data_IF_340635300639
#
_entry.id   IF_340635300639
#
_cell.length_a   1.000
_cell.length_b   1.000
_cell.length_c   1.000
_cell.angle_alpha   90.00
_cell.angle_beta   90.00
_cell.angle_gamma   90.00
#
_symmetry.space_group_name_H-M   'P 1'
#
loop_
_entity.id
_entity.type
_entity.pdbx_description
1 polymer ?
#
# COMPACT_ATOMS: atom_id res chain seq x y z
N UNK A 1 33.34 -15.99 27.75
CA UNK A 1 32.29 -15.55 26.74
C UNK A 1 31.34 -14.56 27.58
N UNK A 2 31.70 -13.09 27.21
CA UNK A 2 30.32 -12.41 27.75
C UNK A 2 29.06 -12.62 26.94
N UNK A 3 27.97 -13.14 27.57
CA UNK A 3 26.94 -12.98 27.03
C UNK A 3 26.71 -11.38 26.88
N UNK A 4 26.78 -11.27 25.36
CA UNK A 4 25.78 -9.68 25.27
C UNK A 4 24.48 -9.62 25.87
N UNK A 5 24.17 -8.56 26.48
CA UNK A 5 23.22 -8.42 26.96
C UNK A 5 22.44 -7.96 25.66
N UNK A 6 20.77 -8.93 25.04
CA UNK A 6 20.06 -8.90 24.38
C UNK A 6 19.63 -7.30 24.26
N UNK A 7 19.68 -6.31 23.20
CA UNK A 7 19.27 -5.27 22.78
C UNK A 7 18.02 -5.41 23.07
N UNK A 8 16.96 -4.07 23.74
CA UNK A 8 16.16 -4.46 23.95
C UNK A 8 15.22 -2.76 23.90
N UNK A 9 14.31 -2.79 23.43
CA UNK A 9 13.18 -1.18 23.54
C UNK A 9 11.84 -1.34 24.25
N UNK A 10 11.60 -0.63 25.04
CA UNK A 10 10.58 -0.56 25.54
C UNK A 10 9.36 0.40 24.88
N UNK A 11 8.19 0.21 24.20
CA UNK A 11 7.49 0.41 23.41
C UNK A 11 6.08 0.63 23.83
N UNK A 12 5.64 1.30 24.31
CA UNK A 12 4.07 1.83 24.75
C UNK A 12 3.70 0.53 25.82
N UNK A 13 4.98 0.35 26.62
CA UNK A 13 4.50 -0.49 28.23
C UNK A 13 5.23 -2.02 27.12
N UNK A 14 5.36 -2.51 26.23
CA UNK A 14 5.88 -3.10 25.63
C UNK A 14 7.50 -3.95 25.37
N UNK A 15 8.04 -4.64 26.02
CA UNK A 15 9.15 -4.63 25.55
C UNK A 15 9.91 -5.98 24.80
N UNK A 16 10.36 -5.06 23.87
CA UNK A 16 10.67 -5.95 22.04
C UNK A 16 11.85 -6.17 22.05
N UNK A 17 12.55 -7.87 22.32
CA UNK A 17 13.95 -7.46 22.04
C UNK A 17 14.37 -7.63 20.75
N UNK A 18 15.71 -6.60 20.98
CA UNK A 18 15.67 -6.67 19.41
C UNK A 18 17.35 -7.63 19.11
N UNK A 19 17.68 -7.97 17.77
CA UNK A 19 18.77 -8.54 17.43
C UNK A 19 19.34 -8.24 15.88
N UNK A 20 20.90 -8.30 16.33
CA UNK A 20 21.52 -7.83 14.76
C UNK A 20 20.86 -6.79 14.42
N UNK A 21 20.88 -5.37 14.89
CA UNK A 21 20.48 -4.30 14.99
C UNK A 21 21.49 -3.34 13.88
N UNK A 22 23.07 -3.64 13.32
CA UNK A 22 23.60 -3.72 12.70
C UNK A 22 23.66 -4.27 11.27
N UNK A 23 22.26 -5.16 11.12
CA UNK A 23 22.86 -6.28 10.07
C UNK A 23 22.53 -5.40 8.59
N UNK A 24 23.06 -5.52 7.62
CA UNK A 24 22.42 -4.34 7.00
C UNK A 24 21.92 -4.98 5.81
N UNK A 25 20.47 -4.12 5.42
CA UNK A 25 19.35 -4.51 4.22
C UNK A 25 19.60 -4.34 3.16
N UNK A 26 20.32 -3.03 3.17
CA UNK A 26 20.54 -2.42 1.64
C UNK A 26 21.41 -2.00 1.53
N UNK A 27 22.16 -1.72 0.53
CA UNK A 27 23.89 -1.82 0.12
C UNK A 27 24.50 -0.13 -0.30
N UNK A 28 23.11 0.17 -0.80
CA UNK A 28 23.05 1.88 -0.96
C UNK A 28 21.71 2.76 -1.86
N UNK A 29 21.55 3.81 -0.70
CA UNK A 29 22.35 3.69 0.42
C UNK A 29 22.80 2.65 1.89
N UNK A 30 23.74 2.52 2.22
CA UNK A 30 24.09 1.69 3.15
C UNK A 30 22.92 1.92 4.46
N UNK A 31 22.03 0.43 4.85
CA UNK A 31 20.65 1.00 5.77
C UNK A 31 20.60 -0.45 6.48
N UNK A 32 20.78 -0.35 7.57
CA UNK A 32 20.81 -1.12 8.80
C UNK A 32 19.79 -1.37 8.90
N UNK A 33 19.32 -2.64 10.09
CA UNK A 33 18.29 -3.15 10.42
C UNK A 33 17.67 -2.27 11.82
N UNK A 34 18.65 -1.75 11.81
CA UNK A 34 18.24 -0.48 12.93
C UNK A 34 17.57 0.46 12.25
N UNK A 35 18.34 1.02 11.66
CA UNK A 35 18.02 2.27 10.80
C UNK A 35 16.55 1.74 10.21
N UNK A 36 15.85 0.31 9.84
CA UNK A 36 14.72 0.17 9.63
C UNK A 36 13.63 0.03 11.06
N UNK A 37 14.33 -0.38 12.07
CA UNK A 37 13.75 -0.47 13.24
C UNK A 37 13.30 1.13 14.04
N UNK A 38 13.99 2.15 13.76
CA UNK A 38 14.07 3.21 13.96
C UNK A 38 12.84 4.51 13.11
N UNK A 39 13.18 4.04 11.90
CA UNK A 39 11.47 4.13 10.93
C UNK A 39 10.60 4.04 10.99
N UNK A 40 10.09 2.74 11.14
CA UNK A 40 8.88 1.98 11.42
C UNK A 40 8.45 2.37 12.88
N UNK A 41 9.12 2.94 14.11
CA UNK A 41 8.95 3.41 15.09
C UNK A 41 8.44 4.69 15.18
N UNK A 42 9.45 5.65 14.62
CA UNK A 42 8.78 7.03 14.43
C UNK A 42 8.13 7.50 13.41
N UNK A 43 7.48 6.47 12.54
CA UNK A 43 6.37 6.48 11.63
C UNK A 43 5.03 5.64 12.38
N UNK A 44 5.72 5.59 13.45
CA UNK A 44 4.39 4.49 14.10
C UNK A 44 2.66 5.47 13.84
N UNK A 45 2.64 6.95 14.36
CA UNK A 45 1.81 7.55 14.36
C UNK A 45 1.15 7.69 13.47
N UNK A 46 1.45 7.38 11.92
CA UNK A 46 1.23 7.89 10.56
C UNK A 46 1.22 6.47 10.26
N UNK A 47 1.46 5.62 10.56
CA UNK A 47 1.62 4.21 9.49
C UNK A 47 0.20 3.36 10.20
N UNK A 48 0.08 3.49 11.65
CA UNK A 48 -1.17 2.39 11.87
C UNK A 48 -2.18 2.62 11.79
N UNK A 49 -2.91 3.74 11.50
CA UNK A 49 -4.50 4.31 11.00
C UNK A 49 -4.16 3.64 9.61
N UNK A 50 -3.69 3.09 8.95
CA UNK A 50 -3.85 2.46 7.37
C UNK A 50 -3.98 0.86 7.66
N UNK A 51 -3.29 0.47 9.16
CA UNK A 51 -3.07 -1.10 9.33
C UNK A 51 -3.91 -1.37 10.19
N UNK A 52 -4.62 -0.97 10.97
CA UNK A 52 -5.58 -1.21 12.02
C UNK A 52 -6.26 -2.26 11.58
N UNK A 53 -6.37 -2.74 12.18
CA UNK A 53 -7.36 -4.27 12.16
C UNK A 53 -7.68 -4.78 10.53
N UNK A 54 -6.47 -5.08 9.70
CA UNK A 54 -5.77 -4.87 8.29
C UNK A 54 -4.91 -6.60 8.91
N UNK A 55 -5.11 -7.62 8.29
CA UNK A 55 -4.24 -8.88 8.07
C UNK A 55 -3.43 -8.46 7.35
N UNK A 56 -1.89 -8.71 7.42
CA UNK A 56 -1.10 -8.08 6.94
C UNK A 56 -0.05 -9.53 6.05
N UNK A 57 0.52 -9.64 5.24
CA UNK A 57 1.55 -9.94 4.81
C UNK A 57 2.83 -9.44 4.70
N UNK A 58 3.64 -10.40 5.02
CA UNK A 58 5.04 -9.61 5.08
C UNK A 58 5.80 -9.90 4.12
N UNK A 59 6.70 -8.62 3.60
CA UNK A 59 7.71 -9.15 2.63
C UNK A 59 8.97 -9.16 3.33
N UNK A 60 9.45 -10.32 4.11
CA UNK A 60 10.80 -9.88 5.31
C UNK A 60 12.24 -10.50 4.05
N UNK A 61 13.19 -9.85 4.33
CA UNK A 61 14.79 -10.04 3.55
C UNK A 61 15.57 -9.95 4.70
N UNK A 62 15.65 -11.64 5.22
CA UNK A 62 16.63 -11.50 6.18
C UNK A 62 17.83 -11.61 5.76
N UNK A 63 18.33 -11.67 5.31
CA UNK A 63 19.33 -11.36 4.07
C UNK A 63 20.05 -9.79 3.69
N UNK A 64 18.98 -9.15 3.99
CA UNK A 64 18.79 -7.78 2.88
C UNK A 64 18.23 -8.17 1.19
N UNK A 65 18.01 -6.47 0.78
CA UNK A 65 17.34 -7.22 -0.45
C UNK A 65 18.60 -7.72 -1.51
N UNK A 66 19.27 -7.84 -1.40
CA UNK A 66 20.10 -8.46 -2.36
C UNK A 66 20.07 -10.23 -1.98
N UNK A 67 19.19 -10.58 -0.75
CA UNK A 67 19.18 -11.88 -0.62
C UNK A 67 17.73 -12.62 -0.95
N UNK A 68 16.84 -13.49 -1.03
CA UNK A 68 16.10 -13.98 -0.77
C UNK A 68 14.75 -13.32 -0.19
N UNK A 69 13.58 -12.96 -1.04
CA UNK A 69 12.22 -12.13 0.04
C UNK A 69 11.64 -13.53 -0.07
N UNK A 70 11.37 -13.79 1.48
CA UNK A 70 10.04 -14.38 2.22
C UNK A 70 9.22 -13.54 2.06
N UNK A 71 8.16 -13.79 1.04
CA UNK A 71 6.50 -13.37 1.20
C UNK A 71 5.67 -14.31 2.07
N UNK A 72 5.82 -13.59 3.59
CA UNK A 72 5.01 -14.58 4.48
C UNK A 72 3.76 -13.95 4.57
N UNK A 73 3.02 -14.90 4.75
CA UNK A 73 1.73 -15.05 4.68
C UNK A 73 1.22 -15.35 6.59
N UNK A 74 1.70 -16.46 6.48
CA UNK A 74 1.41 -17.30 8.18
C UNK A 74 2.05 -16.72 9.07
N UNK A 75 1.74 -16.08 10.15
CA UNK A 75 2.26 -16.08 11.17
C UNK A 75 3.26 -17.02 11.66
N UNK A 76 4.46 -17.20 12.35
CA UNK A 76 5.73 -17.99 12.64
C UNK A 76 4.88 -18.21 14.18
N UNK A 77 5.17 -19.39 14.52
CA UNK A 77 4.87 -20.21 15.73
C UNK A 77 5.53 -19.06 16.91
N UNK A 78 6.95 -18.67 16.73
CA UNK A 78 7.56 -17.70 17.48
C UNK A 78 6.90 -16.42 17.96
N UNK A 79 6.31 -15.76 17.21
CA UNK A 79 5.96 -14.79 17.48
C UNK A 79 5.12 -14.68 18.72
N UNK A 80 5.47 -13.27 19.43
CA UNK A 80 5.46 -13.18 20.72
C UNK A 80 4.07 -13.17 21.00
N UNK A 81 2.68 -13.12 21.56
CA UNK A 81 1.74 -14.08 22.04
C UNK A 81 0.73 -12.61 22.07
N UNK A 82 1.57 -11.42 22.25
CA UNK A 82 0.84 -10.00 22.27
C UNK A 82 0.88 -9.54 20.76
N UNK A 83 1.78 -9.78 20.00
CA UNK A 83 1.18 -9.94 18.57
C UNK A 83 -0.02 -9.96 18.34
N UNK A 84 -1.09 -9.29 17.55
CA UNK A 84 -2.36 -9.36 17.50
C UNK A 84 -2.37 -10.05 15.97
N UNK A 85 -3.20 -11.63 16.03
CA UNK A 85 -3.38 -12.17 14.96
C UNK A 85 -5.05 -12.22 14.43
N UNK A 86 -5.12 -12.34 13.52
CA UNK A 86 -6.87 -13.01 12.73
C UNK A 86 -6.36 -14.52 12.13
N UNK A 87 -7.28 -15.04 11.99
CA UNK A 87 -7.34 -16.09 10.74
C UNK A 87 -8.05 -15.50 10.05
N UNK A 88 -7.87 -16.51 8.38
CA UNK A 88 -7.94 -15.73 7.36
C UNK A 88 -8.60 -17.15 6.43
N UNK A 89 -9.64 -16.75 5.56
CA UNK A 89 -10.05 -18.38 4.91
C UNK A 89 -9.22 -18.59 3.52
N UNK A 90 -8.98 -19.32 3.18
CA UNK A 90 -8.28 -19.72 1.80
C UNK A 90 -9.00 -20.86 1.08
N UNK A 91 -8.70 -20.90 -0.32
CA UNK A 91 -8.51 -22.17 -0.67
C UNK A 91 -8.13 -23.62 0.12
N UNK A 92 -8.33 -24.76 0.40
CA UNK A 92 -8.19 -25.57 1.22
C UNK A 92 -7.97 -25.15 3.01
N UNK A 93 -8.03 -24.55 3.11
CA UNK A 93 -8.05 -23.94 4.74
C UNK A 93 -7.94 -22.64 5.00
N UNK A 94 -7.25 -22.45 5.80
CA UNK A 94 -7.00 -21.14 6.83
C UNK A 94 -5.62 -20.59 6.92
N UNK A 95 -5.53 -19.22 6.98
CA UNK A 95 -3.90 -19.31 7.32
C UNK A 95 -4.32 -17.96 8.90
N UNK A 96 -3.34 -17.75 9.83
CA UNK A 96 -3.08 -17.03 10.60
C UNK A 96 -2.50 -15.76 10.32
N UNK A 97 -2.99 -14.63 10.01
CA UNK A 97 -1.93 -13.39 9.60
C UNK A 97 -2.06 -12.70 10.96
N UNK A 98 -0.85 -11.64 10.71
CA UNK A 98 -0.21 -10.37 11.76
C UNK A 98 -1.33 -9.56 11.54
N UNK A 99 -1.96 -9.09 13.15
CA UNK A 99 -2.38 -7.81 12.95
C UNK A 99 -1.57 -6.41 13.68
N UNK A 100 -1.28 -5.70 12.77
CA UNK A 100 -0.52 -4.56 13.22
C UNK A 100 -1.39 -3.54 13.63
N UNK A 101 -1.06 -3.61 14.93
CA UNK A 101 -2.47 -2.52 15.60
C UNK A 101 -1.46 -1.45 16.63
N UNK A 102 -0.38 -1.78 16.93
CA UNK A 102 0.55 -0.99 17.70
C UNK A 102 1.28 -0.41 17.71
N UNK A 103 2.79 -0.06 17.90
CA UNK A 103 3.72 0.51 17.37
C UNK A 103 5.37 -0.50 18.02
N UNK A 104 4.69 -1.40 19.19
CA UNK A 104 5.69 -2.30 19.30
C UNK A 104 5.46 -3.54 18.42
N UNK A 105 4.75 -3.68 17.70
CA UNK A 105 4.12 -5.37 16.37
C UNK A 105 4.98 -3.85 15.78
N UNK A 106 4.87 -3.05 14.70
CA UNK A 106 5.86 -2.14 13.92
C UNK A 106 7.27 -2.37 14.17
N UNK A 107 7.64 -2.25 15.17
CA UNK A 107 8.94 -2.31 15.84
C UNK A 107 9.13 -4.00 15.88
N UNK A 108 8.65 -4.72 15.77
CA UNK A 108 8.93 -6.14 16.07
C UNK A 108 8.84 -6.70 14.39
N UNK A 109 8.33 -6.84 14.05
CA UNK A 109 8.11 -6.83 12.60
C UNK A 109 9.47 -6.25 12.02
N UNK A 110 9.85 -4.85 12.17
CA UNK A 110 11.48 -4.37 11.15
C UNK A 110 12.42 -5.32 12.14
N UNK A 111 12.36 -5.37 13.70
CA UNK A 111 13.60 -6.68 13.53
C UNK A 111 13.40 -7.42 13.14
N UNK A 112 12.27 -8.16 12.30
CA UNK A 112 12.12 -9.71 11.43
C UNK A 112 13.01 -9.37 10.21
N UNK A 113 13.23 -8.37 9.67
CA UNK A 113 14.02 -7.79 8.36
C UNK A 113 12.34 -7.49 7.68
N UNK A 114 11.37 -7.54 7.89
CA UNK A 114 10.21 -7.52 7.30
C UNK A 114 10.03 -5.79 7.13
N UNK A 115 10.78 -5.74 5.36
CA UNK A 115 10.93 -4.34 4.63
C UNK A 115 9.62 -3.84 4.36
N UNK A 116 8.69 -4.98 3.68
CA UNK A 116 7.52 -4.35 3.15
C UNK A 116 6.41 -4.75 4.03
N UNK A 117 5.57 -3.82 4.18
CA UNK A 117 4.06 -4.52 4.75
C UNK A 117 3.14 -4.56 3.79
N UNK A 118 2.36 -5.19 3.41
CA UNK A 118 1.29 -5.47 2.26
C UNK A 118 0.03 -5.54 3.17
N UNK A 119 -1.15 -4.50 3.17
CA UNK A 119 -2.29 -5.01 3.81
C UNK A 119 -3.30 -5.06 3.07
N UNK A 120 -4.63 -6.04 3.72
CA UNK A 120 -6.14 -6.38 2.90
C UNK A 120 -6.76 -5.03 2.73
N UNK A 121 -7.28 -5.43 1.75
CA UNK A 121 -8.56 -3.95 1.37
C UNK A 121 -9.78 -4.17 2.47
N UNK A 122 -9.39 -5.03 3.43
CA UNK A 122 -10.56 -5.49 3.92
C UNK A 122 -10.07 -5.22 5.42
N UNK A 123 -11.22 -5.34 6.77
CA UNK A 123 -10.69 -5.61 8.31
C UNK A 123 -11.03 -6.42 8.86
N UNK A 124 -10.89 -6.70 9.56
CA UNK A 124 -11.30 -8.25 10.84
C UNK A 124 -12.95 -8.36 11.07
N UNK A 125 -13.48 -6.87 11.30
CA UNK A 125 -14.72 -6.80 11.17
C UNK A 125 -15.83 -7.51 10.08
N UNK A 126 -15.37 -7.70 8.78
CA UNK A 126 -16.14 -7.74 8.01
C UNK A 126 -14.74 -8.14 6.15
N UNK A 127 -14.01 -9.63 6.60
CA UNK A 127 -12.86 -10.08 5.81
C UNK A 127 -13.08 -9.99 4.06
N UNK A 128 -14.81 -10.13 3.96
CA UNK A 128 -15.49 -10.76 3.28
C UNK A 128 -16.30 -9.59 1.97
N UNK A 129 -15.82 -7.99 2.85
CA UNK A 129 -16.42 -6.66 1.79
C UNK A 129 -15.12 -6.13 2.59
N UNK A 130 -14.08 -5.38 0.94
CA UNK A 130 -13.56 -4.36 0.98
C UNK A 130 -14.36 -2.83 1.74
N UNK A 131 -13.31 -2.42 2.63
CA UNK A 131 -13.54 -0.85 2.83
C UNK A 131 -12.32 0.08 1.95
N UNK A 132 -11.87 -0.53 1.20
CA UNK A 132 -11.26 0.38 0.23
C UNK A 132 -11.12 -0.07 -1.39
N UNK A 133 -11.36 0.19 -2.21
CA UNK A 133 -11.01 0.63 -3.63
C UNK A 133 -9.96 0.63 -4.26
N UNK A 134 -9.11 0.10 -5.15
CA UNK A 134 -7.84 0.32 -5.70
C UNK A 134 -7.78 0.35 -7.09
N UNK A 135 -7.06 1.50 -7.57
CA UNK A 135 -6.43 1.37 -9.12
C UNK A 135 -4.89 1.63 -8.57
N UNK A 136 -4.70 0.43 -9.62
CA UNK A 136 -3.01 0.36 -9.20
C UNK A 136 -2.38 1.02 -10.98
N UNK A 137 -2.41 1.89 -10.86
CA UNK A 137 -1.40 2.45 -12.59
C UNK A 137 0.03 1.90 -12.69
N UNK A 138 0.32 1.13 -13.56
CA UNK A 138 1.52 0.24 -13.62
C UNK A 138 2.21 0.59 -14.83
N UNK A 139 3.22 1.57 -14.72
CA UNK A 139 3.76 1.82 -16.55
C UNK A 139 4.52 1.01 -16.55
N UNK A 140 4.85 0.59 -18.08
CA UNK A 140 5.71 -0.24 -18.63
C UNK A 140 7.57 0.13 -18.04
N UNK A 141 7.79 1.02 -18.30
CA UNK A 141 9.07 1.82 -17.39
C UNK A 141 9.23 2.66 -16.51
N UNK A 142 10.34 3.25 -16.06
CA UNK A 142 10.49 4.15 -15.12
C UNK A 142 10.38 5.52 -15.39
N UNK A 143 10.35 5.75 -17.01
CA UNK A 143 10.57 6.89 -17.64
C UNK A 143 8.95 7.78 -18.00
N UNK A 144 8.04 6.90 -17.43
CA UNK A 144 6.36 7.30 -17.82
C UNK A 144 5.55 7.71 -16.92
N UNK A 145 6.41 8.19 -15.77
CA UNK A 145 5.78 8.80 -14.67
C UNK A 145 4.69 9.62 -14.56
N UNK A 146 5.43 10.92 -15.59
CA UNK A 146 4.41 12.15 -16.03
C UNK A 146 2.76 11.85 -16.43
N UNK A 147 3.27 10.62 -17.36
CA UNK A 147 1.72 9.82 -18.27
C UNK A 147 1.12 9.21 -17.18
N UNK A 148 1.75 8.59 -15.84
CA UNK A 148 1.21 8.01 -14.80
C UNK A 148 0.07 9.05 -14.03
N UNK A 149 0.88 10.23 -13.67
CA UNK A 149 0.46 11.41 -13.08
C UNK A 149 -0.86 11.75 -13.73
N UNK A 150 -0.83 12.20 -15.22
CA UNK A 150 -1.56 12.40 -15.73
C UNK A 150 -2.91 11.72 -15.81
N UNK A 151 -2.51 10.44 -15.93
CA UNK A 151 -4.02 9.26 -16.23
C UNK A 151 -4.98 9.48 -14.62
N UNK A 152 -3.80 9.55 -13.69
CA UNK A 152 -4.23 9.47 -11.99
C UNK A 152 -5.30 10.57 -11.74
N UNK A 153 -5.19 11.92 -12.65
CA UNK A 153 -5.97 13.03 -12.30
C UNK A 153 -7.28 12.84 -12.76
N UNK A 154 -7.15 12.54 -14.52
CA UNK A 154 -8.04 12.13 -14.95
C UNK A 154 -8.89 10.76 -14.19
N UNK A 155 -8.20 10.24 -13.80
CA UNK A 155 -8.84 9.07 -12.96
C UNK A 155 -9.84 9.53 -11.76
N UNK A 156 -9.29 10.80 -11.08
CA UNK A 156 -9.66 11.47 -10.08
C UNK A 156 -11.02 12.46 -10.21
N UNK A 157 -10.66 13.29 -11.89
CA UNK A 157 -12.09 13.52 -12.19
C UNK A 157 -13.25 12.33 -12.45
N UNK A 158 -12.98 11.76 -13.29
CA UNK A 158 -14.15 10.38 -13.50
C UNK A 158 -14.85 9.93 -12.00
N UNK A 159 -13.60 9.87 -11.05
CA UNK A 159 -14.32 8.99 -9.93
C UNK A 159 -15.10 10.59 -9.11
N UNK A 160 -14.71 11.82 -8.51
CA UNK A 160 -14.96 12.74 -7.95
C UNK A 160 -15.92 13.74 -9.04
N UNK A 161 -15.75 14.00 -9.95
CA UNK A 161 -16.91 14.95 -10.42
C UNK A 161 -17.85 13.85 -10.80
N UNK A 162 -17.49 12.71 -11.72
CA UNK A 162 -18.90 12.24 -12.33
C UNK A 162 -19.29 11.22 -11.35
N UNK A 163 -18.97 10.41 -10.83
CA UNK A 163 -19.12 9.21 -10.39
C UNK A 163 -19.40 9.46 -8.58
N UNK A 164 -19.00 10.80 -8.10
CA UNK A 164 -19.01 10.96 -6.43
C UNK A 164 -18.67 10.20 -5.61
N UNK A 165 -17.18 10.23 -5.83
CA UNK A 165 -16.38 8.96 -4.92
C UNK A 165 -15.51 9.85 -4.69
N UNK A 166 -14.96 10.49 -3.57
CA UNK A 166 -13.74 11.21 -3.08
C UNK A 166 -12.54 10.00 -3.19
N UNK A 167 -11.63 10.16 -3.87
CA UNK A 167 -10.04 9.43 -3.80
C UNK A 167 -8.75 9.69 -3.42
N UNK A 168 -8.07 8.81 -3.36
CA UNK A 168 -6.97 9.27 -2.44
C UNK A 168 -5.61 9.20 -3.30
N UNK A 169 -4.73 9.77 -3.45
CA UNK A 169 -3.36 8.97 -4.29
C UNK A 169 -2.40 8.84 -3.54
N UNK A 170 -1.52 7.56 -3.81
CA UNK A 170 -0.31 7.90 -2.93
C UNK A 170 0.59 7.05 -4.42
N UNK A 171 2.01 7.74 -4.24
CA UNK A 171 3.03 6.97 -5.04
C UNK A 171 3.35 5.75 -4.21
N UNK A 172 3.93 4.33 -5.61
CA UNK A 172 3.80 3.25 -5.01
C UNK A 172 5.69 2.84 -4.43
N UNK A 173 6.25 3.88 -4.44
CA UNK A 173 7.72 4.06 -4.09
C UNK A 173 8.04 2.66 -4.97
N UNK A 174 7.94 2.54 -6.43
CA UNK A 174 8.19 1.63 -7.40
C UNK A 174 8.05 2.62 -8.33
N UNK A 175 6.95 2.19 -9.71
CA UNK A 175 7.13 2.94 -10.90
C UNK A 175 5.62 3.82 -10.90
N UNK A 176 4.67 3.21 -10.18
CA UNK A 176 3.13 4.01 -10.67
C UNK A 176 2.58 4.59 -9.29
N UNK A 177 1.38 4.63 -9.27
CA UNK A 177 0.30 5.23 -8.32
C UNK A 177 -0.35 4.66 -7.94
N UNK A 178 -0.70 4.60 -6.75
CA UNK A 178 -2.05 3.98 -6.49
C UNK A 178 -3.23 4.77 -6.20
N UNK A 179 -4.55 4.81 -6.65
CA UNK A 179 -5.57 5.49 -6.43
C UNK A 179 -6.54 4.67 -5.94
N UNK A 180 -6.72 4.92 -4.31
CA UNK A 180 -8.10 4.58 -3.76
C UNK A 180 -8.86 5.63 -3.15
N UNK A 181 -10.39 4.51 -3.40
CA UNK A 181 -11.75 5.14 -2.67
C UNK A 181 -11.56 3.92 -1.49
N UNK A 182 -12.46 4.99 -0.48
CA UNK A 182 -13.18 4.48 0.50
C UNK A 182 -14.43 3.75 0.66
N UNK A 183 -14.85 2.87 0.93
CA UNK A 183 -15.91 1.91 0.84
C UNK A 183 -16.94 1.90 2.02
N UNK A 184 -17.89 1.41 2.21
CA UNK A 184 -18.51 1.27 3.55
C UNK A 184 -18.39 -0.12 4.05
N UNK A 185 -17.82 -1.10 3.31
CA UNK A 185 -17.40 -2.35 3.34
C UNK A 185 -19.02 -3.27 3.63
N UNK A 186 -19.89 -3.13 2.38
CA UNK A 186 -20.99 -3.30 2.28
C UNK A 186 -20.90 -4.67 1.11
N UNK A 187 -19.90 -4.19 0.33
CA UNK A 187 -19.84 -5.07 -1.36
C UNK A 187 -19.05 -5.73 -1.04
N UNK A 188 -19.29 -6.83 -2.20
CA UNK A 188 -18.31 -7.92 -1.98
C UNK A 188 -17.35 -7.78 -2.94
N UNK A 189 -15.94 -8.09 -2.47
CA UNK A 189 -14.58 -8.02 -3.48
C UNK A 189 -14.70 -8.19 -5.24
N UNK A 190 -15.85 -9.31 -5.36
CA UNK A 190 -16.16 -9.42 -6.96
C UNK A 190 -16.81 -7.99 -7.38
N UNK A 191 -17.77 -7.18 -6.68
CA UNK A 191 -18.54 -6.05 -7.08
C UNK A 191 -17.62 -5.19 -7.62
N UNK A 192 -16.85 -4.49 -6.13
CA UNK A 192 -15.51 -4.17 -6.11
C UNK A 192 -14.55 -4.07 -7.66
N UNK A 193 -14.50 -5.03 -7.50
CA UNK A 193 -13.60 -5.15 -8.52
C UNK A 193 -14.04 -5.10 -10.06
N UNK A 194 -15.80 -5.78 -10.23
CA UNK A 194 -15.96 -5.39 -11.24
C UNK A 194 -16.24 -4.08 -11.52
N UNK A 195 -16.80 -3.26 -10.50
CA UNK A 195 -16.65 -2.14 -10.70
C UNK A 195 -15.18 -0.86 -11.14
N UNK A 196 -14.29 -1.24 -10.44
CA UNK A 196 -12.94 -1.08 -10.84
C UNK A 196 -12.27 -1.47 -12.18
N UNK A 197 -13.05 -2.53 -12.91
CA UNK A 197 -12.41 -2.51 -14.20
C UNK A 197 -13.44 -1.93 -14.96
N UNK A 198 -14.58 -1.51 -15.22
CA UNK A 198 -15.73 -1.05 -15.85
C UNK A 198 -15.10 0.60 -15.88
N UNK A 199 -14.96 1.38 -14.94
CA UNK A 199 -14.14 3.02 -14.55
C UNK A 199 -12.66 2.86 -15.08
N UNK A 200 -11.98 1.63 -14.95
CA UNK A 200 -10.65 1.56 -16.35
C UNK A 200 -10.89 1.60 -17.12
N UNK A 201 -12.11 0.70 -18.07
CA UNK A 201 -12.39 0.24 -19.45
C UNK A 201 -12.84 1.90 -19.85
N UNK A 202 -14.02 2.57 -18.79
CA UNK A 202 -13.96 4.10 -19.34
C UNK A 202 -13.09 5.09 -19.95
N UNK A 203 -12.08 4.97 -18.48
CA UNK A 203 -10.94 6.05 -18.48
C UNK A 203 -9.90 5.40 -19.56
N UNK A 204 -9.81 4.11 -20.19
CA UNK A 204 -9.16 3.88 -21.25
C UNK A 204 -9.81 4.00 -22.48
N UNK A 205 -10.80 4.05 -22.34
CA UNK A 205 -11.66 4.53 -23.62
C UNK A 205 -11.53 5.97 -24.10
N UNK A 206 -11.41 6.40 -23.17
CA UNK A 206 -10.61 8.25 -23.09
C UNK A 206 -9.31 8.28 -23.64
N UNK A 207 -8.73 7.32 -23.08
CA UNK A 207 -6.97 7.35 -23.14
C UNK A 207 -6.67 6.19 -24.14
N UNK A 208 -7.02 5.90 -25.88
CA UNK A 208 -6.51 4.77 -26.07
C UNK A 208 -4.89 4.99 -26.52
N UNK A 209 -3.97 5.46 -26.37
CA UNK A 209 -2.80 5.57 -26.81
C UNK A 209 -2.07 5.81 -25.32
N UNK A 210 -2.54 6.02 -24.29
CA UNK A 210 -1.71 6.13 -23.06
C UNK A 210 -2.34 4.90 -22.19
N UNK A 211 -3.72 4.35 -21.90
CA UNK A 211 -4.06 3.39 -21.25
C UNK A 211 -4.57 2.32 -21.64
N UNK A 212 -4.44 0.75 -20.80
CA UNK A 212 -4.60 -0.26 -21.05
C UNK A 212 -5.32 -1.07 -19.92
N UNK A 213 -6.25 -1.67 -20.03
CA UNK A 213 -6.85 -2.87 -19.34
C UNK A 213 -6.71 -4.11 -19.06
N UNK A 214 -5.48 -3.95 -20.13
CA UNK A 214 -5.20 -5.76 -20.97
C UNK A 214 -3.96 -6.16 -19.83
N UNK A 215 -4.64 -6.94 -19.20
CA UNK A 215 -3.93 -8.21 -18.33
C UNK A 215 -2.67 -8.77 -19.11
N UNK A 216 -2.55 -9.30 -20.09
CA UNK A 216 -1.47 -9.81 -20.67
C UNK A 216 -0.24 -8.92 -20.96
N UNK A 217 1.15 -8.86 -21.00
CA UNK A 217 1.79 -8.09 -21.09
C UNK A 217 1.89 -7.98 -22.69
N UNK A 218 1.46 -8.84 -23.30
CA UNK A 218 2.07 -8.86 -25.01
C UNK A 218 0.99 -7.89 -25.77
N UNK A 219 0.27 -7.89 -24.77
CA UNK A 219 -1.20 -6.42 -25.36
C UNK A 219 -0.83 -5.49 -25.00
N UNK A 220 -0.04 -4.75 -24.08
CA UNK A 220 -0.15 -3.91 -23.23
C UNK A 220 0.49 -2.72 -24.35
N UNK A 221 1.66 -3.07 -24.94
CA UNK A 221 2.28 -2.45 -25.81
C UNK A 221 3.15 -1.73 -24.89
N UNK A 222 3.85 0.13 -24.98
CA UNK A 222 4.10 1.11 -23.95
C UNK A 222 2.89 1.56 -23.01
N UNK A 223 1.71 1.64 -23.27
CA UNK A 223 0.75 1.94 -22.27
C UNK A 223 0.81 1.41 -21.03
N UNK A 224 0.45 2.21 -19.76
CA UNK A 224 -0.03 2.29 -18.72
C UNK A 224 -1.03 1.25 -18.22
N UNK A 225 -0.96 0.19 -17.90
CA UNK A 225 -1.72 -0.84 -17.08
C UNK A 225 -2.36 0.00 -16.18
N UNK A 226 -4.16 -0.22 -16.03
CA UNK A 226 -4.77 -0.25 -14.77
C UNK A 226 -4.96 -1.43 -14.55
N UNK A 227 -4.08 -1.95 -12.77
CA UNK A 227 -4.60 -3.34 -12.42
C UNK A 227 -5.77 -3.01 -11.58
N UNK A 228 -6.48 -4.07 -11.69
CA UNK A 228 -7.90 -3.71 -10.73
C UNK A 228 -7.63 -4.93 -10.20
N UNK A 229 -6.66 -6.21 -10.29
CA UNK A 229 -6.48 -7.20 -10.04
C UNK A 229 -6.50 -7.61 -8.37
N UNK A 230 -6.05 -6.56 -7.47
CA UNK A 230 -5.64 -6.04 -6.27
C UNK A 230 -7.14 -6.27 -5.30
N UNK A 231 -8.45 -5.61 -6.04
CA UNK A 231 -9.39 -6.07 -5.58
C UNK A 231 -10.26 -7.31 -5.45
N UNK A 232 -9.55 -8.70 -5.36
CA UNK A 232 -9.90 -9.07 -4.78
C UNK A 232 -9.76 -10.28 -3.45
N UNK A 233 -10.67 -10.92 -2.68
CA UNK A 233 -10.79 -11.58 -1.48
C UNK A 233 -8.65 -11.71 -1.29
N UNK A 234 -8.58 -11.14 -0.21
CA UNK A 234 -7.12 -11.61 -0.04
C UNK A 234 -5.86 -11.51 -0.92
N UNK A 235 -5.76 -10.46 -1.65
CA UNK A 235 -5.16 -9.71 -2.08
C UNK A 235 -4.60 -8.69 -1.43
N UNK A 236 -4.02 -8.30 -1.63
CA UNK A 236 -3.13 -6.98 -0.40
C UNK A 236 -2.06 -5.89 -1.60
N UNK A 237 -2.30 -4.77 -0.93
CA UNK A 237 -1.59 -3.78 -1.84
C UNK A 237 -0.38 -3.14 -0.58
N UNK A 238 0.49 -2.58 -0.45
CA UNK A 238 1.94 -1.99 -0.36
C UNK A 238 1.33 -1.00 0.59
N UNK A 239 1.24 -0.75 2.01
CA UNK A 239 0.55 -0.19 2.95
C UNK A 239 1.11 1.83 2.91
N UNK A 240 0.65 2.90 3.24
CA UNK A 240 1.08 3.96 3.10
C UNK A 240 1.99 4.04 4.04
N UNK A 241 3.11 5.05 3.91
CA UNK A 241 4.81 4.99 4.29
C UNK A 241 5.55 3.48 4.76
N UNK A 242 5.09 2.39 3.99
CA UNK A 242 5.94 1.64 4.10
C UNK A 242 6.98 1.24 3.05
N UNK A 243 7.67 1.12 4.02
CA UNK A 243 9.50 1.22 3.07
C UNK A 243 9.02 0.10 1.83
N UNK A 244 10.46 0.40 0.28
CA UNK A 244 10.32 -0.94 -0.50
C UNK A 244 11.40 -1.60 -0.61
N UNK A 245 11.49 -2.75 -0.70
CA UNK A 245 12.69 -3.36 -0.35
C UNK A 245 13.53 -3.64 -1.78
N UNK A 246 13.82 -2.10 -2.04
CA UNK A 246 14.59 -1.77 -3.48
C UNK A 246 15.62 -0.88 -3.35
N UNK A 247 16.89 -0.78 -4.30
CA UNK A 247 17.66 -0.19 -3.90
C UNK A 247 17.24 1.24 -3.71
N UNK A 248 17.74 2.27 -2.85
CA UNK A 248 17.22 3.74 -2.22
C UNK A 248 15.99 3.82 -0.86
N UNK A 249 15.74 2.24 -0.88
CA UNK A 249 14.73 2.15 0.63
C UNK A 249 13.47 3.17 0.13
N UNK A 250 12.77 3.45 -1.03
CA UNK A 250 11.44 3.96 -1.12
C UNK A 250 10.74 4.14 -0.16
N UNK A 251 9.61 5.05 -0.06
CA UNK A 251 8.10 4.50 0.98
C UNK A 251 6.99 5.40 -0.27
N UNK A 252 6.36 4.35 0.13
CA UNK A 252 4.70 3.97 -0.32
C UNK A 252 4.33 5.50 -0.13
N UNK A 253 4.24 6.79 -0.69
CA UNK A 253 3.84 8.14 0.09
C UNK A 253 2.68 8.47 0.05
N UNK A 254 2.02 8.97 0.32
CA UNK A 254 0.18 9.62 0.30
C UNK A 254 0.75 11.10 -0.04
N UNK A 255 0.95 11.19 -1.11
CA UNK A 255 0.07 13.01 -1.40
C UNK A 255 -0.81 13.52 -1.83
N UNK A 256 -1.13 14.90 -1.70
CA UNK A 256 -2.28 15.76 -1.78
C UNK A 256 -2.35 15.66 -3.50
N UNK A 257 -3.65 15.51 -3.94
CA UNK A 257 -3.36 15.27 -5.62
C UNK A 257 -2.59 16.74 -6.47
N UNK A 258 -2.58 17.92 -5.79
CA UNK A 258 -1.98 18.98 -6.48
C UNK A 258 -0.12 18.49 -6.81
N UNK A 259 -0.02 17.72 -5.73
CA UNK A 259 1.92 17.51 -5.55
C UNK A 259 1.83 16.25 -7.58
N UNK A 260 0.71 15.90 -7.78
CA UNK A 260 1.13 15.37 -9.06
C UNK A 260 1.49 16.30 -10.36
N UNK A 261 1.33 17.43 -9.82
CA UNK A 261 1.55 18.19 -11.20
C UNK A 261 3.06 18.78 -10.95
N UNK A 262 3.42 18.72 -9.76
CA UNK A 262 5.08 18.66 -9.95
C UNK A 262 6.01 17.92 -10.83
N UNK A 263 6.11 19.38 -11.98
CA UNK A 263 6.98 17.96 -12.64
C UNK A 263 8.35 17.09 -12.24
N UNK A 264 8.78 17.59 -11.21
CA UNK A 264 10.37 17.02 -10.46
C UNK A 264 9.58 15.33 -9.09
N UNK A 265 8.09 15.18 -9.18
CA UNK A 265 7.80 14.00 -8.67
C UNK A 265 8.14 13.32 -9.46
N UNK A 266 9.04 11.73 -8.63
CA UNK A 266 9.17 10.79 -9.02
C UNK A 266 8.15 9.77 -8.09
N UNK A 267 8.14 8.34 -8.46
CA UNK A 267 7.40 7.94 -7.65
C UNK A 267 8.47 7.22 -6.56
N UNK A 268 9.88 7.72 -6.86
CA UNK A 268 10.91 7.10 -5.53
C UNK A 268 11.69 8.36 -5.02
N UNK A 269 10.48 9.66 -5.46
CA UNK A 269 11.43 10.98 -4.66
C UNK A 269 11.19 10.91 -2.96
N UNK A 270 10.43 10.10 -2.46
CA UNK A 270 10.70 9.71 -0.84
C UNK A 270 11.53 8.46 -0.62
N UNK A 271 12.27 8.67 0.80
CA UNK A 271 12.98 7.33 0.35
C UNK A 271 12.84 7.25 2.34
N UNK A 272 13.43 6.30 2.84
CA UNK A 272 13.68 6.16 4.21
C UNK A 272 14.12 7.38 5.18
N UNK A 273 15.00 8.07 4.29
CA UNK A 273 15.86 9.31 5.09
C UNK A 273 15.19 10.46 4.60
N UNK A 274 14.30 10.67 3.39
CA UNK A 274 13.92 11.62 3.17
C UNK A 274 12.56 12.41 3.82
N UNK A 275 11.62 11.21 3.82
CA UNK A 275 10.39 11.06 4.55
C UNK A 275 10.42 12.32 5.52
N UNK A 276 11.21 12.24 6.78
CA UNK A 276 11.06 13.41 7.44
C UNK A 276 10.82 14.20 7.36
N UNK A 277 11.41 14.85 6.41
CA UNK A 277 11.77 16.30 6.35
C UNK A 277 10.25 16.54 5.28
N UNK A 278 9.85 15.81 4.78
CA UNK A 278 8.65 15.88 4.05
C UNK A 278 7.31 16.13 5.20
N UNK A 279 7.35 15.45 6.25
CA UNK A 279 6.74 15.24 7.57
C UNK A 279 6.48 16.21 8.13
N UNK A 280 7.85 16.90 8.38
CA UNK A 280 8.24 18.39 9.03
C UNK A 280 7.56 19.29 8.27
N UNK A 281 7.12 19.57 6.83
CA UNK A 281 7.18 20.27 6.74
C UNK A 281 4.95 20.41 6.42
N UNK A 282 4.47 19.15 6.41
CA UNK A 282 3.37 18.94 6.72
C UNK A 282 2.82 18.91 8.20
N UNK A 283 3.60 19.00 9.13
CA UNK A 283 2.76 19.11 10.18
C UNK A 283 2.16 17.97 10.64
N UNK A 284 0.92 18.43 10.90
CA UNK A 284 0.01 17.78 11.37
C UNK A 284 -1.09 17.34 10.15
N UNK A 285 -0.34 17.77 9.45
CA UNK A 285 -1.70 17.71 8.08
C UNK A 285 -1.15 16.47 7.37
N UNK A 286 -2.35 15.32 6.98
CA UNK A 286 -2.14 14.43 6.39
C UNK A 286 -3.32 14.25 4.88
N UNK A 287 -1.90 13.88 3.59
CA UNK A 287 -3.26 14.19 2.70
C UNK A 287 -4.48 12.94 2.49
N UNK A 288 -4.33 12.05 3.47
CA UNK A 288 -5.06 10.81 3.75
C UNK A 288 -6.18 10.97 4.95
N UNK A 289 -5.94 12.20 5.51
CA UNK A 289 -6.90 11.83 6.95
C UNK A 289 -8.50 11.85 6.61
N UNK A 290 -8.91 11.85 5.72
CA UNK A 290 -9.86 11.67 5.18
C UNK A 290 -10.73 10.22 4.46
N UNK A 291 -9.64 9.45 4.55
CA UNK A 291 -9.86 8.16 3.65
C UNK A 291 -10.67 7.22 4.78
N UNK A 292 -10.63 7.34 6.27
CA UNK A 292 -11.15 6.05 7.64
C UNK A 292 -12.56 7.23 7.48
N UNK A 293 -13.33 8.44 7.06
CA UNK A 293 -14.14 9.00 7.13
C UNK A 293 -15.30 9.21 6.44
N UNK A 294 -14.81 9.26 5.07
CA UNK A 294 -15.89 8.85 3.57
C UNK A 294 -15.98 7.22 3.86
N UNK A 295 -17.33 7.15 3.53
CA UNK A 295 -17.81 5.89 3.34
C UNK A 295 -18.79 5.29 2.05
N UNK A 296 -18.39 4.70 1.14
CA UNK A 296 -19.44 4.85 -0.39
C UNK A 296 -19.67 3.48 -0.39
N UNK A 297 -21.05 3.44 -0.60
CA UNK A 297 -21.86 2.03 -1.20
C UNK A 297 -21.47 2.51 -2.62
N UNK A 298 -21.10 1.00 -3.53
CA UNK A 298 -21.41 1.06 -5.08
C UNK A 298 -22.49 1.18 -6.32
N UNK A 299 -23.54 0.81 -5.40
CA UNK A 299 -24.70 1.23 -6.42
C UNK A 299 -24.99 2.43 -7.38
N UNK A 300 -24.67 3.29 -6.35
CA UNK A 300 -25.14 4.83 -7.44
C UNK A 300 -24.02 5.45 -7.77
N UNK A 301 -22.62 4.65 -7.61
CA UNK A 301 -21.90 5.11 -8.37
C UNK A 301 -21.90 4.20 -9.39
N UNK A 302 -21.96 2.85 -9.38
CA UNK A 302 -21.98 1.83 -10.55
C UNK A 302 -23.42 2.61 -11.51
N UNK A 303 -24.41 3.24 -11.11
CA UNK A 303 -25.66 3.15 -11.91
C UNK A 303 -24.66 5.12 -12.69
N UNK A 304 -24.08 5.53 -12.07
CA UNK A 304 -23.82 6.86 -12.87
C UNK A 304 -22.61 6.76 -14.23
N UNK A 305 -21.65 5.08 -13.36
CA UNK A 305 -20.69 4.79 -14.56
C UNK A 305 -21.79 4.30 -15.79
N UNK A 306 -22.63 3.25 -15.51
CA UNK A 306 -23.33 3.12 -16.97
C UNK A 306 -24.17 3.89 -17.93
N UNK A 307 -24.22 4.83 -16.96
CA UNK A 307 -24.77 6.57 -17.70
C UNK A 307 -23.66 6.88 -18.37
N UNK A 308 -21.93 7.14 -17.66
CA UNK A 308 -20.91 7.46 -18.53
C UNK A 308 -20.40 6.89 -19.38
N UNK A 309 -20.51 5.53 -19.06
CA UNK A 309 -20.73 4.48 -20.35
C UNK A 309 -21.13 4.01 -21.86
N UNK A 310 -22.58 4.75 -21.47
CA UNK A 310 -23.58 4.65 -22.44
C UNK A 310 -22.99 5.93 -23.58
N UNK A 311 -22.42 7.18 -23.05
CA UNK A 311 -22.08 8.57 -23.48
C UNK A 311 -20.80 7.99 -24.39
N UNK A 312 -19.85 7.26 -24.69
CA UNK A 312 -19.07 7.28 -24.97
C UNK A 312 -19.37 6.09 -26.20
N UNK A 313 -20.18 5.44 -26.20
CA UNK A 313 -20.89 4.77 -27.51
C UNK A 313 -21.15 5.33 -28.43
#
# INVERSE_FOLDING_TARGET
MSAREAESVTISGIRVGLSHTGKLLFDDPEITKGDLIGYYRDMAGRILPYLRDRPLVMARYPDGIGGQRIFQKNIPGYFPPWVSRVEVEKAGGELCQVICDKPATLVYLANQACIELHAFLSRTGGLECPDQLVFDLDPPGNDRFADVALLALRLRELLEDELKLTAYVKTTGGKGVHVHVPLRASDSFDAARRFAREASEVLAARNPDLLTTQQRRAGRGDRIYADVMRNAYAQTVVAPYSVRARPGAQVATPLWWEELEDRDLTPRRFTLYSIGDRLERLGTSDPWAGLNRHRYGLDGAARRLERVAAKQR
#
